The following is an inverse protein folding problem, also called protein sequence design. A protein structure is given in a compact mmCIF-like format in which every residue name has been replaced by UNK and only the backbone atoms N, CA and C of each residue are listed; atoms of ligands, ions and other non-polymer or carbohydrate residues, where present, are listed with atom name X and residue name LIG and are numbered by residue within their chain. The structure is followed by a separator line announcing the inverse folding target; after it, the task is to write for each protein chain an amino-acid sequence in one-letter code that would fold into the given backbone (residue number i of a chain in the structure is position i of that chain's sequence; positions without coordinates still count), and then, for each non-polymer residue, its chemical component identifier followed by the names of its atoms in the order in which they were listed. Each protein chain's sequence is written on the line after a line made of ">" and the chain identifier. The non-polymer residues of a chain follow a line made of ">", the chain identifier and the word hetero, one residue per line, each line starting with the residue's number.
data_IF_787570286239
#
_entry.id   IF_787570286239
#
_cell.length_a   1.000
_cell.length_b   1.000
_cell.length_c   1.000
_cell.angle_alpha   90.00
_cell.angle_beta   90.00
_cell.angle_gamma   90.00
#
_symmetry.space_group_name_H-M   'P 1'
#
loop_
_entity.id
_entity.type
_entity.pdbx_description
1 polymer ?
#
# COMPACT_ATOMS: atom_id res chain seq x y z
N UNK A 1 13.96 36.96 5.21
CA UNK A 1 14.91 36.15 6.50
C UNK A 1 13.33 35.21 6.83
N UNK A 2 14.45 34.01 7.16
CA UNK A 2 13.95 32.43 7.04
C UNK A 2 13.74 32.16 8.73
N UNK A 3 12.37 31.32 8.86
CA UNK A 3 12.22 30.22 9.62
C UNK A 3 11.39 30.46 10.87
N UNK A 4 10.29 29.71 11.19
CA UNK A 4 10.53 28.27 11.20
C UNK A 4 9.21 27.55 11.40
N UNK A 5 9.24 26.34 10.50
CA UNK A 5 7.79 25.75 11.00
C UNK A 5 8.07 24.75 12.21
N UNK A 6 6.82 24.16 12.32
CA UNK A 6 6.39 23.04 13.52
C UNK A 6 6.08 23.47 14.55
N UNK A 7 5.09 23.90 15.19
CA UNK A 7 4.46 22.43 16.23
C UNK A 7 2.72 22.90 15.89
N UNK A 8 2.10 22.53 14.74
CA UNK A 8 0.74 22.38 14.63
C UNK A 8 0.42 20.64 14.81
N UNK A 9 0.92 20.09 15.94
CA UNK A 9 0.94 18.61 16.40
C UNK A 9 0.78 19.18 18.24
N UNK A 10 -0.52 19.05 18.57
CA UNK A 10 -0.69 18.45 19.81
C UNK A 10 -1.91 18.91 20.47
N UNK A 11 -3.07 19.48 20.05
CA UNK A 11 -4.25 19.33 20.31
C UNK A 11 -5.81 18.78 19.57
N UNK A 12 -6.07 17.49 20.06
CA UNK A 12 -6.68 16.74 19.02
C UNK A 12 -6.97 15.55 20.36
N UNK A 13 -6.63 15.64 21.02
CA UNK A 13 -7.17 14.34 22.37
C UNK A 13 -8.12 14.54 23.16
N UNK A 14 -9.32 15.26 22.66
CA UNK A 14 -10.51 14.96 23.07
C UNK A 14 -10.93 14.05 23.26
N UNK A 15 -10.86 13.21 24.54
CA UNK A 15 -11.74 12.11 24.98
C UNK A 15 -11.31 11.58 26.30
N UNK A 16 -12.03 11.45 27.07
CA UNK A 16 -12.34 10.88 28.47
C UNK A 16 -11.72 11.37 29.79
N UNK A 17 -12.66 12.53 29.77
CA UNK A 17 -12.46 13.12 31.56
C UNK A 17 -13.76 13.46 32.18
N UNK A 18 -14.86 12.31 32.53
CA UNK A 18 -15.68 12.36 33.00
C UNK A 18 -15.95 10.45 33.77
N UNK A 19 -16.45 10.32 34.88
CA UNK A 19 -16.40 8.92 35.74
C UNK A 19 -15.13 7.87 36.13
N UNK A 20 -14.88 8.40 37.22
CA UNK A 20 -15.38 8.90 38.67
C UNK A 20 -15.71 7.00 39.27
N UNK A 21 -14.07 7.22 40.39
CA UNK A 21 -13.98 6.71 41.98
C UNK A 21 -15.06 4.86 41.86
N UNK A 22 -13.90 3.92 41.86
CA UNK A 22 -13.81 2.88 43.05
C UNK A 22 -12.44 1.91 42.80
N UNK A 23 -11.92 2.15 44.14
CA UNK A 23 -11.34 0.48 44.60
C UNK A 23 -9.59 0.85 44.61
N UNK A 24 -9.17 0.82 45.78
CA UNK A 24 -8.58 0.13 46.68
C UNK A 24 -6.94 -0.65 46.03
N UNK A 25 -6.09 0.12 46.41
CA UNK A 25 -4.85 -0.49 46.76
C UNK A 25 -4.76 -2.60 46.39
N UNK A 26 -3.93 -2.67 45.17
CA UNK A 26 -2.67 -3.67 46.16
C UNK A 26 -1.51 -2.75 44.56
N UNK A 27 -0.02 -2.93 45.43
CA UNK A 27 0.75 -2.74 45.08
C UNK A 27 1.91 -3.86 44.55
N UNK A 28 0.97 -4.67 43.42
CA UNK A 28 2.13 -5.19 42.74
C UNK A 28 2.80 -4.58 41.96
N UNK A 29 4.21 -4.73 42.12
CA UNK A 29 5.26 -4.28 40.73
C UNK A 29 4.97 -4.36 39.54
N UNK A 30 4.28 -4.49 38.57
CA UNK A 30 3.74 -5.14 37.28
C UNK A 30 5.15 -4.33 36.69
N UNK A 31 6.21 -5.15 36.31
CA UNK A 31 7.34 -4.75 35.05
C UNK A 31 6.88 -4.57 34.19
N UNK A 32 7.01 -3.52 33.10
CA UNK A 32 6.44 -3.17 32.30
C UNK A 32 6.78 -4.03 31.25
N UNK A 33 6.90 -5.04 31.06
CA UNK A 33 7.31 -5.70 29.94
C UNK A 33 6.32 -5.30 28.65
N UNK A 34 7.36 -4.69 27.60
CA UNK A 34 6.65 -3.72 26.86
C UNK A 34 5.63 -4.58 25.64
N UNK A 35 4.68 -4.14 25.30
CA UNK A 35 3.82 -5.06 24.69
C UNK A 35 4.60 -5.47 23.50
N UNK A 36 4.04 -7.11 23.18
CA UNK A 36 4.49 -7.67 22.03
C UNK A 36 3.81 -7.12 20.72
N UNK A 37 4.66 -6.74 20.08
CA UNK A 37 3.82 -6.31 18.44
C UNK A 37 3.01 -7.52 18.06
N UNK A 38 1.55 -6.74 17.80
CA UNK A 38 0.58 -7.08 17.27
C UNK A 38 1.39 -8.35 16.04
N UNK A 39 0.73 -9.79 16.16
CA UNK A 39 1.71 -10.43 15.07
C UNK A 39 0.74 -9.56 13.65
N UNK A 40 1.74 -10.03 12.63
CA UNK A 40 1.34 -9.36 11.31
C UNK A 40 0.30 -10.75 10.94
N UNK A 41 -1.13 -10.26 10.72
CA UNK A 41 -2.23 -11.42 10.27
C UNK A 41 -1.68 -11.08 8.45
N UNK A 42 -0.83 -11.27 8.13
CA UNK A 42 -1.08 -11.50 6.79
C UNK A 42 -1.85 -12.65 6.09
N UNK A 43 -3.20 -12.18 6.03
CA UNK A 43 -4.00 -13.33 5.51
C UNK A 43 -3.32 -13.38 4.15
N UNK A 44 -2.95 -14.94 3.40
CA UNK A 44 -2.70 -14.60 1.78
C UNK A 44 -4.05 -14.92 1.36
N UNK A 45 -4.20 -12.99 1.00
CA UNK A 45 -5.06 -13.15 -0.24
C UNK A 45 -4.71 -13.45 -1.31
N UNK A 46 -5.41 -14.48 -1.28
CA UNK A 46 -5.54 -15.06 -3.31
C UNK A 46 -6.09 -14.53 -4.16
N UNK A 47 -5.52 -13.31 -4.70
CA UNK A 47 -6.20 -12.66 -5.38
C UNK A 47 -7.06 -13.20 -6.77
N UNK A 48 -7.65 -13.75 -7.04
CA UNK A 48 -8.74 -14.02 -8.08
C UNK A 48 -8.62 -12.73 -8.97
N UNK A 49 -9.08 -13.27 -10.59
CA UNK A 49 -8.69 -12.54 -11.82
C UNK A 49 -9.16 -10.88 -11.62
N UNK A 50 -10.52 -10.88 -11.23
CA UNK A 50 -11.45 -9.61 -11.24
C UNK A 50 -11.00 -8.94 -10.16
N UNK A 51 -10.31 -9.35 -9.04
CA UNK A 51 -9.49 -8.67 -7.74
C UNK A 51 -8.35 -7.76 -8.58
N UNK A 52 -7.76 -8.70 -9.36
CA UNK A 52 -6.56 -8.59 -9.98
C UNK A 52 -6.40 -6.93 -11.11
N UNK A 53 -7.47 -6.90 -11.79
CA UNK A 53 -7.88 -5.85 -12.94
C UNK A 53 -8.15 -5.46 -11.99
N UNK A 54 -9.44 -5.26 -11.11
CA UNK A 54 -9.76 -4.18 -10.33
C UNK A 54 -8.67 -2.92 -9.55
N UNK A 55 -7.37 -4.19 -9.37
CA UNK A 55 -6.34 -3.16 -8.46
C UNK A 55 -5.36 -2.05 -9.57
N UNK A 56 -4.84 -3.26 -10.58
CA UNK A 56 -4.14 -2.67 -11.88
C UNK A 56 -5.27 -1.36 -12.29
N UNK A 57 -6.36 -1.40 -12.63
CA UNK A 57 -7.08 -0.18 -12.94
C UNK A 57 -7.25 0.61 -12.62
N UNK A 58 -7.51 0.73 -11.16
CA UNK A 58 -7.36 1.86 -9.93
C UNK A 58 -6.05 2.30 -9.66
N UNK A 59 -4.74 1.13 -10.06
CA UNK A 59 -3.41 2.29 -10.25
C UNK A 59 -3.35 2.54 -11.32
N UNK A 60 -3.81 2.65 -12.68
CA UNK A 60 -3.92 3.34 -13.68
C UNK A 60 -4.57 3.79 -13.86
N UNK A 61 -5.35 4.43 -13.40
CA UNK A 61 -6.07 5.34 -13.00
C UNK A 61 -5.73 6.22 -12.19
N UNK A 62 -5.17 5.83 -10.97
CA UNK A 62 -3.98 6.92 -9.89
C UNK A 62 -2.70 7.84 -11.06
N UNK A 63 -2.76 7.57 -12.32
CA UNK A 63 -1.65 8.08 -12.89
C UNK A 63 -2.07 8.99 -13.96
N UNK A 64 -3.49 8.99 -14.31
CA UNK A 64 -4.16 10.02 -15.27
C UNK A 64 -4.04 9.83 -16.34
N UNK A 65 -3.51 8.16 -16.48
CA UNK A 65 -3.58 7.43 -18.09
C UNK A 65 -5.28 6.54 -18.26
N UNK A 66 -5.26 7.34 -19.40
CA UNK A 66 -6.67 6.11 -20.21
C UNK A 66 -5.94 5.28 -21.11
N UNK A 67 -5.96 4.24 -19.98
CA UNK A 67 -5.80 2.65 -20.34
C UNK A 67 -6.67 1.34 -20.26
N UNK A 68 -6.46 0.69 -21.08
CA UNK A 68 -7.40 -0.48 -21.40
C UNK A 68 -6.70 -1.84 -20.91
N UNK A 69 -6.99 -2.89 -20.51
CA UNK A 69 -5.97 -3.84 -19.83
C UNK A 69 -6.36 -4.75 -21.59
N UNK A 70 -4.69 -5.22 -21.72
CA UNK A 70 -4.94 -5.68 -22.82
C UNK A 70 -4.08 -6.91 -22.92
N UNK A 71 -3.81 -7.56 -21.51
CA UNK A 71 -3.16 -8.53 -20.96
C UNK A 71 -3.42 -8.56 -19.83
N UNK A 72 -4.17 -10.13 -19.30
CA UNK A 72 -3.81 -10.32 -17.72
C UNK A 72 -3.33 -12.05 -17.76
N UNK A 73 -1.99 -12.31 -17.00
CA UNK A 73 -1.58 -13.34 -17.02
C UNK A 73 -1.43 -13.56 -15.43
N UNK A 74 -1.65 -15.06 -15.32
CA UNK A 74 -1.59 -15.42 -14.07
C UNK A 74 -0.45 -16.32 -14.06
N UNK A 75 0.62 -15.56 -12.96
CA UNK A 75 2.28 -16.08 -12.69
C UNK A 75 1.58 -17.12 -11.81
N UNK A 76 2.80 -17.91 -10.79
CA UNK A 76 2.91 -18.69 -9.80
C UNK A 76 2.36 -18.29 -8.59
N UNK A 77 2.74 -16.94 -8.20
CA UNK A 77 1.66 -15.94 -6.81
C UNK A 77 1.62 -14.87 -7.42
N UNK A 78 1.37 -14.37 -8.86
CA UNK A 78 1.12 -12.69 -9.22
C UNK A 78 0.04 -12.68 -10.08
N UNK A 79 -0.96 -11.73 -10.49
CA UNK A 79 -0.71 -11.14 -11.63
C UNK A 79 0.03 -10.46 -12.20
N UNK A 80 0.30 -10.34 -13.76
CA UNK A 80 0.70 -9.86 -14.80
C UNK A 80 -0.32 -9.14 -15.69
N UNK A 81 -0.17 -7.57 -15.84
CA UNK A 81 -1.57 -6.98 -16.05
C UNK A 81 -0.67 -5.97 -17.08
N UNK A 82 -0.93 -6.26 -18.14
CA UNK A 82 -0.65 -5.05 -19.27
C UNK A 82 -1.81 -3.97 -19.45
N UNK A 83 -1.50 -2.47 -19.48
CA UNK A 83 -2.65 -1.98 -19.86
C UNK A 83 -1.85 -0.92 -21.18
N UNK A 84 -2.79 -0.18 -21.98
CA UNK A 84 -2.20 -0.04 -22.93
C UNK A 84 -3.26 1.51 -23.49
N UNK A 85 -2.75 2.44 -23.90
CA UNK A 85 -3.87 3.34 -24.62
C UNK A 85 -4.45 2.87 -25.73
N UNK A 86 -5.85 2.93 -26.25
CA UNK A 86 -6.49 2.41 -27.47
C UNK A 86 -6.21 2.97 -28.68
N UNK A 87 -4.94 3.65 -28.51
CA UNK A 87 -4.37 4.10 -29.96
C UNK A 87 -3.01 3.31 -29.51
N UNK A 88 -2.52 2.00 -28.80
CA UNK A 88 -1.26 1.73 -28.17
C UNK A 88 0.16 2.66 -28.27
N UNK A 89 -0.04 4.02 -28.30
CA UNK A 89 1.12 4.81 -28.05
C UNK A 89 1.86 4.72 -26.65
N UNK A 90 0.71 4.50 -25.18
CA UNK A 90 1.46 3.95 -24.18
C UNK A 90 1.30 2.83 -23.86
N UNK A 91 1.90 2.11 -22.85
CA UNK A 91 1.71 0.84 -21.94
C UNK A 91 2.43 0.56 -20.87
N UNK A 92 1.40 -0.32 -19.83
CA UNK A 92 1.76 0.22 -18.70
C UNK A 92 1.92 -1.46 -17.62
N UNK A 93 2.83 -1.81 -17.49
CA UNK A 93 2.84 -3.05 -17.15
C UNK A 93 2.92 -3.05 -15.75
N UNK A 94 1.79 -4.13 -14.70
CA UNK A 94 2.10 -4.11 -13.25
C UNK A 94 1.91 -5.14 -13.22
N UNK A 95 2.42 -5.67 -11.91
CA UNK A 95 2.43 -6.39 -11.38
C UNK A 95 1.62 -6.37 -10.09
N UNK A 96 0.56 -7.91 -10.01
CA UNK A 96 0.13 -7.89 -8.35
C UNK A 96 0.26 -8.94 -7.85
N UNK A 97 0.49 -8.93 -6.89
CA UNK A 97 0.89 -9.45 -5.75
C UNK A 97 -0.09 -10.83 -5.28
N UNK A 98 -0.17 -11.90 -5.64
CA UNK A 98 -1.30 -12.87 -5.02
C UNK A 98 -1.54 -13.11 -3.56
N UNK A 99 -0.61 -12.65 -2.83
CA UNK A 99 -0.95 -12.83 -1.30
C UNK A 99 -0.80 -11.37 -0.52
N UNK A 100 -0.51 -10.63 -0.82
CA UNK A 100 -0.71 -9.10 -0.85
C UNK A 100 -1.13 -8.14 -0.98
N UNK A 101 -1.86 -8.30 -2.28
CA UNK A 101 -2.83 -7.75 -3.39
C UNK A 101 -2.06 -6.18 -3.78
N UNK A 102 -0.60 -6.37 -3.30
CA UNK A 102 0.18 -5.35 -3.71
C UNK A 102 0.24 -4.94 -5.07
N UNK A 103 0.36 -3.41 -5.91
CA UNK A 103 0.42 -3.09 -6.92
C UNK A 103 1.45 -2.29 -7.23
N UNK A 104 2.63 -3.31 -8.04
CA UNK A 104 3.96 -2.94 -8.29
C UNK A 104 4.04 -2.42 -9.73
N UNK A 105 4.47 -1.17 -10.35
CA UNK A 105 4.60 -0.98 -12.06
C UNK A 105 5.77 -2.02 -12.06
N UNK A 106 5.92 -2.86 -13.31
CA UNK A 106 6.97 -3.67 -13.64
C UNK A 106 7.80 -2.16 -14.36
N UNK A 107 9.26 -1.84 -14.28
CA UNK A 107 10.02 -0.71 -14.79
C UNK A 107 10.29 -1.79 -16.01
N UNK A 108 10.07 -1.37 -17.19
CA UNK A 108 10.28 -1.75 -18.64
C UNK A 108 12.08 -1.30 -18.44
N UNK A 109 12.62 -2.67 -19.09
CA UNK A 109 13.62 -2.69 -19.39
C UNK A 109 14.47 -1.33 -19.90
N UNK A 110 15.54 -0.48 -18.99
CA UNK A 110 16.32 0.23 -19.92
C UNK A 110 16.41 0.08 -21.15
N UNK A 111 16.22 0.43 -22.38
CA UNK A 111 16.20 -0.07 -23.57
C UNK A 111 17.90 -0.39 -24.03
N UNK A 112 18.54 -0.92 -23.97
CA UNK A 112 19.79 -0.99 -24.25
C UNK A 112 19.89 -0.44 -25.62
N UNK A 113 20.52 0.94 -25.40
CA UNK A 113 20.67 1.59 -26.35
C UNK A 113 21.20 3.32 -25.95
N UNK A 114 21.68 3.36 -24.89
CA UNK A 114 22.38 4.79 -24.80
C UNK A 114 23.95 4.32 -25.13
N UNK A 115 24.55 4.20 -26.44
CA UNK A 115 25.65 4.03 -26.39
C UNK A 115 26.69 5.43 -25.56
N UNK A 116 27.30 4.54 -24.63
CA UNK A 116 28.53 4.97 -24.23
C UNK A 116 29.45 5.87 -25.20
N UNK A 117 29.58 7.54 -24.78
CA UNK A 117 30.39 8.35 -25.95
C UNK A 117 31.30 8.46 -25.26
#
# INVERSE_FOLDING_TARGET
>A
MTSSLSLRRAVLLAALSAAGCAGSSMQTRADPSPPLPPPPTSVALTVGYQEAVRLGAAFARSQDQALELVMAKQGEASWWLRYASPAGQQSLDLRVDGQTAQVEPIPLPPSAGEPSR
#
